data_IF_925605480061
#
_entry.id   IF_925605480061
#
_cell.length_a   1.000
_cell.length_b   1.000
_cell.length_c   1.000
_cell.angle_alpha   90.00
_cell.angle_beta   90.00
_cell.angle_gamma   90.00
#
_symmetry.space_group_name_H-M   'P 1'
#
loop_
_entity.id
_entity.type
_entity.pdbx_description
1 polymer ?
#
# COMPACT_ATOMS: atom_id res chain seq x y z
N UNK A 1 93.59 -27.36 -21.11
CA UNK A 1 93.00 -26.34 -19.90
C UNK A 1 91.76 -26.18 -20.33
N UNK A 2 90.91 -26.59 -19.07
CA UNK A 2 89.23 -26.28 -18.32
C UNK A 2 88.31 -26.81 -19.52
N UNK A 3 88.16 -28.41 -19.16
CA UNK A 3 86.91 -28.78 -18.12
C UNK A 3 85.73 -28.56 -18.54
N UNK A 4 84.34 -29.61 -18.15
CA UNK A 4 83.24 -29.59 -17.84
C UNK A 4 82.05 -30.09 -18.81
N UNK A 5 81.61 -31.43 -17.57
CA UNK A 5 80.49 -32.67 -17.97
C UNK A 5 79.07 -31.17 -17.54
N UNK A 6 78.39 -31.73 -18.53
CA UNK A 6 76.77 -31.42 -18.20
C UNK A 6 75.52 -31.48 -17.14
N UNK A 7 74.62 -31.09 -17.68
CA UNK A 7 73.52 -31.79 -17.05
C UNK A 7 72.00 -32.13 -17.49
N UNK A 8 71.51 -32.78 -17.86
CA UNK A 8 70.18 -33.62 -17.89
C UNK A 8 68.87 -32.41 -17.14
N UNK A 9 67.76 -32.86 -17.24
CA UNK A 9 66.34 -33.10 -17.03
C UNK A 9 65.49 -31.77 -17.05
N UNK A 10 64.58 -32.49 -17.91
CA UNK A 10 62.56 -32.67 -17.48
C UNK A 10 61.90 -30.88 -17.49
N UNK A 11 60.91 -30.35 -17.96
CA UNK A 11 59.75 -31.13 -17.30
C UNK A 11 58.30 -30.97 -18.15
N UNK A 12 57.30 -31.79 -18.31
CA UNK A 12 56.25 -31.15 -19.16
C UNK A 12 55.36 -30.21 -18.04
N UNK A 13 55.18 -29.13 -19.04
CA UNK A 13 54.18 -28.18 -18.59
C UNK A 13 52.44 -28.90 -18.59
N UNK A 14 52.26 -28.90 -17.48
CA UNK A 14 50.97 -29.38 -16.95
C UNK A 14 50.44 -28.01 -16.72
N UNK A 15 49.07 -27.32 -17.52
CA UNK A 15 48.09 -26.31 -17.77
C UNK A 15 47.29 -26.55 -16.82
N UNK A 16 47.52 -26.04 -15.25
CA UNK A 16 46.16 -26.46 -14.39
C UNK A 16 45.15 -25.30 -14.87
N UNK A 17 44.16 -25.21 -15.27
CA UNK A 17 42.79 -24.59 -15.61
C UNK A 17 42.48 -24.53 -14.42
N UNK A 18 42.74 -23.59 -13.36
CA UNK A 18 41.56 -23.52 -12.18
C UNK A 18 40.58 -22.63 -12.50
N UNK A 19 39.39 -23.66 -12.96
CA UNK A 19 38.27 -23.11 -13.41
C UNK A 19 37.99 -22.81 -11.60
N UNK A 20 37.77 -21.47 -11.22
CA UNK A 20 37.08 -21.24 -9.99
C UNK A 20 36.01 -20.28 -10.46
N UNK A 21 35.23 -21.92 -9.86
CA UNK A 21 33.62 -21.75 -9.48
C UNK A 21 33.42 -21.04 -8.20
N UNK A 22 33.12 -19.18 -8.81
CA UNK A 22 32.24 -19.02 -7.77
C UNK A 22 30.86 -19.33 -7.69
N UNK A 23 31.16 -20.05 -6.35
CA UNK A 23 29.45 -20.56 -5.79
C UNK A 23 28.92 -18.65 -5.74
N UNK A 24 27.92 -18.59 -6.07
CA UNK A 24 27.46 -17.40 -6.04
C UNK A 24 27.33 -16.91 -4.38
N UNK A 25 27.36 -16.32 -3.81
CA UNK A 25 26.78 -15.89 -2.09
C UNK A 25 25.61 -15.91 -2.10
N UNK A 26 24.88 -16.15 -1.84
CA UNK A 26 23.60 -16.31 -1.96
C UNK A 26 22.91 -15.40 -1.16
N UNK A 27 23.40 -13.46 -1.19
CA UNK A 27 22.59 -12.80 -0.16
C UNK A 27 21.66 -13.02 0.60
N UNK A 28 21.93 -13.13 1.97
CA UNK A 28 20.68 -13.47 2.87
C UNK A 28 19.94 -12.11 2.97
N UNK A 29 18.78 -12.45 2.96
CA UNK A 29 17.09 -11.99 3.41
C UNK A 29 17.23 -11.15 4.70
N UNK A 30 17.13 -10.35 5.39
CA UNK A 30 17.28 -10.08 6.73
C UNK A 30 15.77 -8.83 6.74
N UNK A 31 15.27 -9.84 8.19
CA UNK A 31 14.11 -9.19 8.52
C UNK A 31 14.54 -8.09 9.39
N UNK A 32 14.06 -7.38 9.86
CA UNK A 32 14.17 -6.27 10.56
C UNK A 32 13.32 -6.29 11.33
N UNK A 33 13.05 -6.67 12.76
CA UNK A 33 11.67 -6.60 13.58
C UNK A 33 11.39 -5.46 14.78
N UNK A 34 10.00 -5.00 15.15
CA UNK A 34 10.24 -4.32 16.05
C UNK A 34 10.88 -4.07 17.71
N UNK A 35 11.12 -2.98 18.08
CA UNK A 35 12.05 -3.76 18.82
C UNK A 35 11.65 -4.19 20.56
N UNK A 36 12.22 -5.10 21.35
CA UNK A 36 11.88 -6.37 22.03
C UNK A 36 11.52 -4.71 23.52
N UNK A 37 11.16 -5.77 24.69
CA UNK A 37 10.84 -4.85 25.92
C UNK A 37 12.05 -4.15 26.00
N UNK A 38 12.95 -3.79 25.81
CA UNK A 38 14.30 -3.52 26.07
C UNK A 38 14.80 -2.19 25.25
N UNK A 39 14.06 -1.80 24.28
CA UNK A 39 13.96 -1.23 22.94
C UNK A 39 15.46 -1.75 21.85
N UNK A 40 15.68 -2.67 22.16
CA UNK A 40 16.46 -3.75 21.38
C UNK A 40 16.15 -4.03 20.09
N UNK A 41 16.78 -3.61 18.74
CA UNK A 41 15.70 -3.51 17.64
C UNK A 41 16.88 -4.95 16.97
N UNK A 42 15.34 -6.45 16.76
CA UNK A 42 16.20 -7.52 16.60
C UNK A 42 16.18 -7.98 14.76
N UNK A 43 17.77 -8.41 14.00
CA UNK A 43 17.41 -8.67 13.34
C UNK A 43 17.79 -10.24 12.93
N UNK A 44 16.80 -10.74 12.15
CA UNK A 44 16.75 -12.37 11.84
C UNK A 44 16.87 -12.43 9.90
N UNK A 45 18.29 -12.92 9.96
CA UNK A 45 18.77 -13.44 8.22
C UNK A 45 18.88 -14.77 7.84
N UNK A 46 18.27 -14.65 6.70
CA UNK A 46 17.73 -15.87 6.25
C UNK A 46 17.65 -16.27 4.81
N UNK A 47 16.65 -16.66 4.50
CA UNK A 47 16.26 -16.74 2.83
C UNK A 47 14.33 -16.60 3.23
N UNK A 48 14.17 -15.49 2.53
CA UNK A 48 12.61 -15.84 2.71
C UNK A 48 11.84 -16.91 1.68
N UNK A 49 10.92 -17.45 1.86
CA UNK A 49 10.38 -18.95 1.18
C UNK A 49 9.55 -17.91 0.41
N UNK A 50 8.45 -17.55 1.57
CA UNK A 50 6.92 -17.29 1.16
C UNK A 50 6.60 -15.99 2.44
N UNK A 51 5.48 -15.47 2.14
CA UNK A 51 5.00 -14.33 2.70
C UNK A 51 3.53 -15.06 2.59
N UNK A 52 2.61 -15.10 3.47
CA UNK A 52 1.04 -15.48 3.49
C UNK A 52 0.67 -16.00 4.32
N UNK A 53 -0.85 -15.85 4.99
CA UNK A 53 -1.35 -16.10 6.08
C UNK A 53 -1.18 -14.91 7.47
N UNK A 54 -0.54 -13.77 6.72
CA UNK A 54 0.16 -13.23 8.03
C UNK A 54 1.19 -13.64 8.69
N UNK A 55 1.91 -14.38 8.26
CA UNK A 55 3.81 -14.70 8.77
C UNK A 55 4.29 -14.55 7.15
N UNK A 56 5.50 -14.26 7.74
CA UNK A 56 6.80 -14.61 6.84
C UNK A 56 7.31 -16.00 7.37
N UNK A 57 7.60 -16.65 6.12
CA UNK A 57 8.60 -18.12 6.37
C UNK A 57 9.96 -17.71 6.17
N UNK A 58 10.89 -17.84 6.76
CA UNK A 58 11.80 -17.45 7.00
C UNK A 58 12.83 -18.84 7.29
N UNK A 59 14.09 -19.32 6.43
CA UNK A 59 14.93 -20.28 7.13
C UNK A 59 15.99 -19.63 7.18
N UNK A 60 16.39 -20.16 8.26
CA UNK A 60 17.74 -20.42 9.26
C UNK A 60 18.65 -21.33 8.94
N UNK A 61 19.23 -21.58 8.55
CA UNK A 61 20.03 -22.76 8.44
C UNK A 61 19.37 -24.11 7.82
N UNK A 62 19.07 -25.06 8.41
CA UNK A 62 17.59 -26.27 8.20
C UNK A 62 16.95 -25.69 8.32
N UNK A 63 16.40 -24.79 9.19
CA UNK A 63 15.23 -24.39 9.91
C UNK A 63 14.04 -23.61 9.19
N UNK A 64 12.85 -23.70 8.76
CA UNK A 64 12.07 -23.02 8.36
C UNK A 64 11.07 -22.10 9.62
N UNK A 65 11.07 -20.63 9.79
CA UNK A 65 10.84 -20.01 11.08
C UNK A 65 9.74 -19.52 10.82
N UNK A 66 8.05 -19.23 11.11
CA UNK A 66 7.20 -18.31 10.87
C UNK A 66 7.19 -17.11 11.77
N UNK A 67 7.30 -15.84 11.19
CA UNK A 67 7.58 -14.86 11.73
C UNK A 67 6.32 -13.58 11.46
N UNK A 68 5.54 -13.37 12.44
CA UNK A 68 4.16 -12.56 12.08
C UNK A 68 4.47 -11.59 11.28
N UNK A 69 3.81 -11.35 10.25
CA UNK A 69 4.35 -9.83 9.31
C UNK A 69 4.39 -8.88 9.89
N UNK A 70 3.09 -8.62 11.22
CA UNK A 70 3.26 -6.87 12.09
C UNK A 70 4.28 -7.13 12.76
N UNK A 71 4.75 -7.90 12.92
CA UNK A 71 6.03 -8.02 13.58
C UNK A 71 7.24 -7.11 12.98
N UNK A 72 7.32 -7.69 11.94
CA UNK A 72 8.32 -6.90 11.07
C UNK A 72 8.27 -5.32 10.38
N UNK A 73 9.48 -4.44 11.07
CA UNK A 73 9.16 -3.34 10.28
C UNK A 73 10.40 -3.27 8.62
N UNK A 74 10.92 -4.19 8.63
CA UNK A 74 11.52 -3.96 7.01
C UNK A 74 12.30 -5.20 6.71
N UNK A 75 12.44 -5.44 5.21
CA UNK A 75 12.57 -6.72 4.89
C UNK A 75 13.70 -5.89 3.86
N UNK A 76 14.89 -6.65 4.19
CA UNK A 76 15.94 -6.00 3.06
C UNK A 76 16.16 -7.46 2.23
N UNK A 77 16.27 -7.65 1.06
CA UNK A 77 16.67 -8.60 0.11
C UNK A 77 17.41 -8.13 -0.60
N UNK A 78 17.86 -8.71 -1.94
CA UNK A 78 18.40 -8.74 -3.14
C UNK A 78 17.08 -8.51 -4.26
N UNK A 79 17.62 -6.75 -4.06
CA UNK A 79 16.47 -6.73 -4.89
C UNK A 79 17.13 -6.42 -6.72
N UNK A 80 16.34 -6.95 -7.73
CA UNK A 80 16.60 -6.66 -8.65
C UNK A 80 16.57 -5.11 -9.01
N UNK A 81 17.68 -4.80 -9.95
CA UNK A 81 17.73 -3.20 -10.03
C UNK A 81 16.34 -2.80 -11.16
N UNK A 82 15.62 -3.39 -11.75
CA UNK A 82 14.29 -2.73 -12.60
C UNK A 82 12.95 -2.49 -11.00
N UNK A 83 13.35 -3.18 -10.13
CA UNK A 83 12.19 -3.32 -8.94
C UNK A 83 12.95 -1.51 -8.33
N UNK A 84 14.41 -1.87 -7.91
CA UNK A 84 14.83 -0.46 -7.46
C UNK A 84 14.35 0.83 -8.37
N UNK A 85 14.80 0.86 -9.73
CA UNK A 85 14.61 1.79 -10.33
C UNK A 85 12.55 2.10 -10.62
N UNK A 86 11.50 0.94 -10.23
CA UNK A 86 10.23 1.22 -10.03
C UNK A 86 10.32 1.93 -9.17
N UNK A 87 10.72 1.32 -7.74
CA UNK A 87 10.20 2.22 -6.25
C UNK A 87 10.86 3.53 -6.43
N UNK A 88 12.05 3.78 -7.22
CA UNK A 88 12.18 4.90 -7.33
C UNK A 88 11.46 6.11 -8.38
N UNK A 89 10.99 5.40 -9.13
CA UNK A 89 9.98 5.75 -9.92
C UNK A 89 8.43 6.16 -9.31
N UNK A 90 7.68 5.30 -8.19
CA UNK A 90 7.04 5.33 -7.54
C UNK A 90 7.37 6.40 -6.66
N UNK A 91 8.28 6.71 -6.06
CA UNK A 91 8.17 7.71 -5.04
C UNK A 91 8.86 9.12 -5.25
N UNK A 92 8.48 9.33 -6.91
CA UNK A 92 8.92 10.37 -7.30
C UNK A 92 6.95 10.62 -8.03
N UNK A 93 6.30 9.87 -7.51
CA UNK A 93 4.80 9.85 -8.46
C UNK A 93 4.87 9.79 -10.06
N UNK A 94 5.98 9.17 -10.53
CA UNK A 94 6.17 8.65 -12.38
C UNK A 94 5.45 7.17 -12.10
N UNK A 95 4.23 7.88 -11.59
CA UNK A 95 3.27 5.81 -12.09
C UNK A 95 3.15 5.65 -12.96
N UNK A 96 3.41 6.17 -14.52
CA UNK A 96 3.29 5.58 -15.69
C UNK A 96 5.09 4.43 -15.85
N UNK A 97 5.73 5.63 -15.35
CA UNK A 97 7.23 5.00 -15.96
C UNK A 97 7.24 3.77 -14.21
N UNK A 98 6.75 3.83 -13.01
CA UNK A 98 6.53 2.96 -12.21
C UNK A 98 5.74 1.67 -12.67
N UNK A 99 4.67 1.63 -13.40
CA UNK A 99 3.85 0.35 -13.70
C UNK A 99 4.81 -0.35 -14.77
N UNK A 100 5.87 0.71 -15.79
CA UNK A 100 6.54 -0.04 -16.43
C UNK A 100 7.10 -0.88 -16.41
N UNK A 101 8.19 -0.24 -15.21
CA UNK A 101 9.68 -1.02 -14.62
C UNK A 101 9.19 -2.43 -13.51
N UNK A 102 8.04 -2.04 -12.99
CA UNK A 102 7.68 -3.02 -12.13
C UNK A 102 6.84 -3.95 -13.55
N UNK A 103 6.66 -4.18 -14.09
CA UNK A 103 6.31 -5.04 -15.36
C UNK A 103 7.30 -5.62 -15.45
N UNK A 104 8.66 -5.17 -15.85
CA UNK A 104 9.86 -5.88 -15.62
C UNK A 104 10.51 -6.57 -15.19
N UNK A 105 10.43 -5.90 -13.70
CA UNK A 105 10.54 -7.06 -12.21
C UNK A 105 9.98 -8.50 -12.50
N UNK A 106 8.38 -8.21 -12.46
CA UNK A 106 7.68 -8.98 -12.28
C UNK A 106 8.23 -10.23 -13.19
N UNK A 107 8.20 -10.17 -14.00
CA UNK A 107 8.61 -10.73 -15.33
C UNK A 107 10.18 -11.40 -14.93
N UNK A 108 11.20 -10.94 -14.77
CA UNK A 108 12.34 -11.30 -14.22
C UNK A 108 12.26 -12.42 -13.11
N UNK A 109 11.31 -11.83 -11.86
CA UNK A 109 11.49 -12.12 -10.56
C UNK A 109 10.74 -13.66 -10.62
N UNK A 110 10.97 -14.63 -9.67
CA UNK A 110 11.12 -15.89 -9.51
C UNK A 110 10.54 -16.31 -8.33
N UNK A 111 10.85 -15.47 -7.39
CA UNK A 111 10.51 -15.57 -6.04
C UNK A 111 8.80 -15.23 -5.84
N UNK A 112 7.83 -16.33 -5.56
CA UNK A 112 6.27 -15.92 -5.37
C UNK A 112 6.13 -14.48 -4.53
N UNK A 113 6.34 -14.64 -3.45
CA UNK A 113 6.19 -13.56 -2.06
C UNK A 113 6.73 -12.40 -3.06
N UNK A 114 7.71 -12.14 -3.73
CA UNK A 114 8.46 -10.87 -4.72
C UNK A 114 7.39 -10.53 -5.68
N UNK A 115 6.60 -11.36 -6.53
CA UNK A 115 5.85 -10.85 -7.44
C UNK A 115 4.22 -10.76 -7.14
N UNK A 116 4.32 -11.24 -5.65
CA UNK A 116 3.01 -10.71 -5.17
C UNK A 116 3.52 -8.87 -5.06
N UNK A 117 4.55 -8.63 -3.94
CA UNK A 117 5.23 -7.50 -3.29
C UNK A 117 4.60 -6.06 -4.45
N UNK A 118 5.33 -7.18 -5.76
CA UNK A 118 5.12 -6.05 -7.18
C UNK A 118 4.13 -6.39 -7.79
N UNK A 119 3.25 -7.08 -7.93
CA UNK A 119 2.31 -6.94 -8.13
C UNK A 119 1.05 -5.65 -7.44
N UNK A 120 1.02 -5.82 -5.52
CA UNK A 120 0.45 -4.66 -5.14
C UNK A 120 1.28 -3.48 -5.27
N UNK A 121 2.83 -3.13 -5.53
CA UNK A 121 2.82 -1.86 -6.07
C UNK A 121 2.44 -1.44 -7.18
N UNK A 122 2.26 -2.40 -8.21
CA UNK A 122 1.38 -2.23 -9.60
C UNK A 122 0.53 -1.35 -9.22
N UNK A 123 -0.21 -1.75 -8.40
CA UNK A 123 -2.09 -1.35 -8.25
C UNK A 123 -1.74 -0.04 -7.07
N UNK A 124 -1.10 0.69 -6.47
CA UNK A 124 -0.57 1.70 -5.85
C UNK A 124 -0.13 2.75 -6.99
N UNK A 125 0.89 1.85 -7.94
CA UNK A 125 0.69 3.37 -8.97
C UNK A 125 -0.34 3.48 -9.80
N UNK A 126 -1.43 2.45 -10.37
CA UNK A 126 -2.51 2.59 -10.34
C UNK A 126 -3.65 3.48 -10.08
N UNK A 127 -3.80 3.54 -8.73
CA UNK A 127 -4.86 4.31 -7.63
C UNK A 127 -3.84 5.72 -7.59
N UNK A 128 -2.45 5.97 -7.84
CA UNK A 128 -1.89 7.19 -8.06
C UNK A 128 -2.80 7.51 -9.36
N UNK A 129 -2.35 7.08 -10.61
CA UNK A 129 -3.30 7.72 -11.28
C UNK A 129 -4.47 7.53 -11.35
N UNK A 130 -5.27 7.24 -10.33
CA UNK A 130 -7.26 6.93 -10.64
C UNK A 130 -7.52 5.91 -11.23
N UNK A 131 -6.95 4.77 -11.15
CA UNK A 131 -7.69 3.57 -12.11
C UNK A 131 -8.16 2.72 -11.06
N UNK A 132 -8.64 3.33 -9.88
CA UNK A 132 -9.05 1.97 -8.86
C UNK A 132 -9.89 1.23 -8.92
N UNK A 133 -10.49 0.86 -10.43
CA UNK A 133 -10.84 -0.57 -10.17
C UNK A 133 -9.71 -1.66 -11.01
N UNK A 134 -8.92 -1.23 -11.60
CA UNK A 134 -7.57 -2.18 -12.05
C UNK A 134 -6.75 -1.87 -11.10
N UNK A 135 -6.56 -1.75 -10.25
CA UNK A 135 -5.91 -1.15 -9.02
C UNK A 135 -6.78 -2.65 -7.96
N UNK A 136 -7.89 -2.72 -7.80
CA UNK A 136 -8.56 -3.71 -7.17
C UNK A 136 -8.29 -5.11 -7.47
N UNK A 137 -8.63 -4.87 -8.96
CA UNK A 137 -8.34 -6.29 -10.35
C UNK A 137 -6.90 -7.18 -9.57
N UNK A 138 -6.20 -6.54 -9.19
CA UNK A 138 -4.67 -6.85 -8.86
C UNK A 138 -4.41 -7.12 -7.28
N UNK A 139 -4.97 -6.31 -6.45
CA UNK A 139 -5.55 -6.53 -5.16
C UNK A 139 -6.06 -8.08 -5.40
N UNK A 140 -7.05 -7.94 -5.59
CA UNK A 140 -8.15 -9.03 -5.27
C UNK A 140 -7.34 -10.49 -6.11
N UNK A 141 -6.32 -10.28 -7.15
CA UNK A 141 -5.73 -11.21 -7.66
C UNK A 141 -5.05 -12.21 -5.96
N UNK A 142 -4.09 -10.82 -5.60
CA UNK A 142 -3.21 -11.53 -4.73
C UNK A 142 -4.08 -12.16 -2.97
N UNK A 143 -5.52 -11.81 -3.18
CA UNK A 143 -6.35 -11.61 -2.06
C UNK A 143 -6.90 -13.15 -2.14
N UNK A 144 -7.15 -14.14 -3.76
CA UNK A 144 -7.39 -14.83 -3.36
C UNK A 144 -6.54 -15.87 -3.45
N UNK A 145 -5.54 -15.64 -3.65
CA UNK A 145 -4.38 -16.66 -3.00
C UNK A 145 -3.89 -16.63 -1.21
N UNK A 146 -3.88 -14.93 -0.65
CA UNK A 146 -3.66 -15.20 0.59
C UNK A 146 -4.77 -14.21 1.15
N UNK A 147 -6.24 -14.95 1.38
CA UNK A 147 -6.94 -14.02 1.97
C UNK A 147 -7.09 -13.31 3.49
N UNK A 148 -5.46 -13.58 3.89
CA UNK A 148 -5.31 -13.64 5.30
C UNK A 148 -3.80 -12.29 5.52
N UNK A 149 -3.57 -11.79 3.45
CA UNK A 149 -2.50 -10.97 3.14
C UNK A 149 -2.65 -9.63 3.75
N UNK A 150 -2.24 -8.85 4.65
CA UNK A 150 -1.85 -7.33 5.16
C UNK A 150 -2.48 -6.45 3.80
N UNK A 151 -2.62 -6.73 2.68
CA UNK A 151 -2.91 -6.32 1.17
C UNK A 151 -4.42 -5.70 1.08
N UNK A 152 -5.08 -5.91 1.85
CA UNK A 152 -6.56 -5.70 2.20
C UNK A 152 -6.09 -4.55 2.76
N UNK A 153 -5.64 -4.23 3.38
CA UNK A 153 -5.31 -2.44 3.88
C UNK A 153 -4.89 -1.35 2.20
N UNK A 154 -4.18 -1.98 1.08
CA UNK A 154 -4.36 -1.14 -0.15
C UNK A 154 -5.51 -1.47 -1.06
N UNK A 155 -6.83 -1.43 -0.18
CA UNK A 155 -7.96 -1.91 -1.28
C UNK A 155 -8.43 -0.74 -1.72
N UNK A 156 -8.73 -0.35 -2.85
CA UNK A 156 -9.35 1.35 -3.07
C UNK A 156 -10.64 1.57 -2.85
N UNK A 157 -10.63 1.45 -1.19
CA UNK A 157 -12.48 1.49 -0.85
C UNK A 157 -12.58 2.88 -0.98
N UNK A 158 -14.15 3.34 -1.01
CA UNK A 158 -14.76 4.42 -1.30
C UNK A 158 -14.48 5.03 0.46
N UNK A 159 -13.51 5.79 0.54
CA UNK A 159 -13.91 7.09 1.46
C UNK A 159 -14.51 7.89 1.20
N UNK A 160 -13.95 9.07 0.33
CA UNK A 160 -14.80 10.15 0.00
C UNK A 160 -16.17 9.29 -0.35
N UNK A 161 -17.31 10.65 -0.59
CA UNK A 161 -18.31 10.47 -1.10
C UNK A 161 -18.54 11.06 -2.28
N UNK A 162 -18.06 10.04 -3.48
CA UNK A 162 -18.42 10.58 -4.92
C UNK A 162 -19.51 9.43 -5.75
N UNK A 163 -19.62 10.14 -6.64
CA UNK A 163 -20.63 9.55 -7.68
C UNK A 163 -19.28 8.35 -8.13
N UNK A 164 -20.08 7.12 -8.53
CA UNK A 164 -19.61 6.19 -9.29
C UNK A 164 -20.17 5.86 -10.14
N UNK A 165 -19.63 6.14 -11.46
CA UNK A 165 -19.91 5.59 -13.11
C UNK A 165 -20.70 4.60 -13.07
N UNK A 166 -21.15 4.14 -14.71
CA UNK A 166 -22.03 3.56 -13.97
C UNK A 166 -21.26 1.75 -14.55
N UNK A 167 -19.84 2.03 -15.32
CA UNK A 167 -19.11 0.67 -15.20
C UNK A 167 -18.62 0.51 -13.84
N UNK A 168 -18.01 1.35 -12.95
CA UNK A 168 -17.67 1.01 -11.82
C UNK A 168 -18.92 0.39 -10.82
N UNK A 169 -20.25 0.98 -11.14
CA UNK A 169 -21.37 0.26 -10.26
C UNK A 169 -21.51 -1.04 -10.54
N UNK A 170 -21.75 -1.20 -11.72
CA UNK A 170 -21.83 -2.55 -11.86
C UNK A 170 -20.56 -3.32 -11.90
N UNK A 171 -19.21 -3.15 -11.69
CA UNK A 171 -18.16 -4.02 -11.60
C UNK A 171 -18.24 -4.40 -9.57
N UNK A 172 -18.57 -2.80 -8.66
CA UNK A 172 -18.89 -3.13 -7.76
C UNK A 172 -20.35 -4.36 -7.75
N UNK A 173 -21.06 -4.68 -8.12
CA UNK A 173 -22.12 -5.44 -7.93
C UNK A 173 -21.97 -6.50 -8.15
N UNK A 174 -20.88 -6.73 -9.24
CA UNK A 174 -20.02 -7.95 -9.18
C UNK A 174 -18.85 -8.78 -7.98
N UNK A 175 -18.75 -7.60 -7.51
CA UNK A 175 -17.94 -8.11 -6.28
C UNK A 175 -18.60 -8.30 -5.58
N UNK A 176 -19.56 -7.87 -4.72
CA UNK A 176 -19.85 -8.47 -3.82
C UNK A 176 -20.95 -9.38 -3.62
N UNK A 177 -20.82 -10.02 -4.90
CA UNK A 177 -22.02 -11.47 -4.93
C UNK A 177 -20.50 -12.57 -5.20
N UNK A 178 -19.25 -11.96 -5.13
CA UNK A 178 -18.10 -13.03 -4.67
C UNK A 178 -18.48 -13.25 -3.80
N UNK A 179 -17.58 -14.85 -3.84
CA UNK A 179 -17.30 -15.37 -2.12
C UNK A 179 -15.87 -15.21 -1.50
N UNK A 180 -15.13 -14.28 -1.88
CA UNK A 180 -13.61 -13.63 -1.34
C UNK A 180 -14.26 -12.45 -0.25
N UNK A 181 -13.91 -12.38 0.91
CA UNK A 181 -14.72 -11.30 1.69
C UNK A 181 -14.27 -9.66 1.31
N UNK A 182 -12.85 -9.50 0.96
CA UNK A 182 -12.01 -8.26 0.29
C UNK A 182 -13.15 -7.59 -0.84
N UNK A 183 -13.33 -8.73 -1.55
CA UNK A 183 -14.12 -8.06 -2.74
C UNK A 183 -15.44 -7.94 -2.45
N UNK A 184 -15.99 -8.77 -1.65
CA UNK A 184 -17.64 -8.14 -0.97
C UNK A 184 -17.18 -6.84 -0.45
N UNK A 185 -16.31 -6.78 0.67
CA UNK A 185 -15.75 -5.24 1.38
C UNK A 185 -15.52 -4.24 0.24
N UNK A 186 -14.82 -4.39 -0.89
CA UNK A 186 -14.67 -3.38 -1.64
C UNK A 186 -16.20 -3.33 -2.27
N UNK A 187 -16.65 -3.99 -3.26
CA UNK A 187 -17.90 -3.47 -3.90
C UNK A 187 -18.87 -3.36 -3.05
N UNK A 188 -19.47 -3.29 -1.48
CA UNK A 188 -20.36 -2.78 -0.57
C UNK A 188 -19.89 -1.71 -0.26
N UNK A 189 -18.13 -0.67 -0.23
CA UNK A 189 -17.58 0.34 -0.26
C UNK A 189 -18.14 1.17 -1.43
N UNK A 190 -18.18 0.86 -2.41
CA UNK A 190 -18.74 1.19 -3.66
C UNK A 190 -20.22 1.77 -3.69
N UNK A 191 -20.89 0.50 -3.72
CA UNK A 191 -22.03 0.78 -3.79
C UNK A 191 -23.10 1.32 -2.36
N UNK A 192 -22.05 1.26 -1.25
CA UNK A 192 -23.12 2.42 -0.31
C UNK A 192 -23.69 3.54 -0.66
N UNK A 193 -23.12 4.33 -1.83
CA UNK A 193 -23.67 5.67 -2.18
C UNK A 193 -24.47 5.23 -3.39
N UNK A 194 -25.51 4.90 -3.35
CA UNK A 194 -26.70 4.43 -4.73
C UNK A 194 -27.86 3.65 -4.18
N UNK A 195 -28.73 2.96 -5.32
CA UNK A 195 -29.58 2.58 -5.65
C UNK A 195 -29.34 0.58 -4.06
N UNK A 196 -28.32 0.26 -4.78
CA UNK A 196 -27.87 -1.03 -3.93
C UNK A 196 -27.31 -0.18 -2.73
N UNK A 197 -27.35 0.43 -1.75
CA UNK A 197 -26.92 0.99 -0.40
C UNK A 197 -27.51 -0.14 0.27
N UNK A 198 -28.53 -0.62 0.66
CA UNK A 198 -29.39 -1.47 1.76
C UNK A 198 -28.91 -3.12 1.45
N UNK A 199 -27.90 -3.40 0.05
CA UNK A 199 -27.53 -4.86 -0.03
C UNK A 199 -25.99 -4.44 0.67
N UNK A 200 -25.64 -3.36 0.46
CA UNK A 200 -24.15 -2.85 0.43
C UNK A 200 -24.02 -2.74 2.42
N UNK A 201 -24.99 -2.18 2.92
CA UNK A 201 -24.75 -2.17 4.05
C UNK A 201 -25.30 -3.85 4.84
N UNK A 202 -25.95 -4.29 4.11
CA UNK A 202 -25.94 -5.66 4.66
C UNK A 202 -24.73 -6.66 4.79
N UNK A 203 -24.12 -6.26 3.72
CA UNK A 203 -22.76 -7.05 3.40
C UNK A 203 -21.94 -6.73 4.57
N UNK A 204 -21.25 -5.47 4.91
CA UNK A 204 -20.49 -4.99 5.62
C UNK A 204 -21.02 -5.28 7.14
N UNK A 205 -22.54 -5.08 7.65
CA UNK A 205 -22.43 -5.56 8.75
C UNK A 205 -21.72 -7.01 9.11
N UNK A 206 -22.15 -7.94 8.12
CA UNK A 206 -21.55 -9.37 8.35
C UNK A 206 -20.32 -9.65 7.89
N UNK A 207 -19.56 -8.85 7.29
CA UNK A 207 -17.94 -8.40 7.80
C UNK A 207 -17.43 -8.33 8.99
N UNK A 208 -18.50 -7.18 9.38
CA UNK A 208 -17.65 -6.71 10.89
C UNK A 208 -17.42 -8.24 11.89
N UNK A 209 -17.94 -9.23 11.92
CA UNK A 209 -17.85 -10.34 12.60
C UNK A 209 -16.94 -11.16 11.67
N UNK A 210 -15.88 -10.37 10.26
CA UNK A 210 -15.53 -12.02 9.77
C UNK A 210 -14.05 -12.09 10.84
N UNK A 211 -13.50 -13.05 10.78
CA UNK A 211 -12.38 -13.93 11.37
C UNK A 211 -10.86 -12.80 11.22
N UNK A 212 -10.82 -12.11 10.08
CA UNK A 212 -9.40 -10.94 9.68
C UNK A 212 -9.89 -10.17 10.36
N UNK A 213 -9.10 -9.42 11.06
CA UNK A 213 -9.90 -8.25 11.81
C UNK A 213 -9.31 -7.47 11.22
N UNK A 214 -8.73 -7.25 9.80
CA UNK A 214 -8.46 -5.97 8.87
C UNK A 214 -10.41 -5.77 8.15
N UNK A 215 -10.34 -6.73 7.18
CA UNK A 215 -11.68 -6.98 6.83
C UNK A 215 -13.04 -6.07 8.04
N UNK A 216 -13.03 -7.01 8.97
CA UNK A 216 -13.69 -6.44 10.28
C UNK A 216 -13.56 -4.86 10.28
N UNK A 217 -12.78 -4.44 10.77
CA UNK A 217 -11.68 -3.21 11.22
C UNK A 217 -12.72 -1.96 10.03
N UNK A 218 -12.39 -2.48 8.71
CA UNK A 218 -12.53 -1.64 7.54
C UNK A 218 -14.39 -2.09 7.02
N UNK A 219 -14.83 -2.49 7.63
CA UNK A 219 -16.15 -2.83 7.51
C UNK A 219 -17.19 -1.85 8.42
N UNK A 220 -16.75 -2.07 9.64
CA UNK A 220 -17.25 -1.14 10.44
C UNK A 220 -16.81 0.54 9.87
N UNK A 221 -15.89 0.76 9.30
CA UNK A 221 -15.56 2.14 9.23
C UNK A 221 -16.38 2.48 8.02
N UNK A 222 -16.76 1.67 7.22
CA UNK A 222 -17.70 1.81 5.44
C UNK A 222 -18.71 2.31 6.14
N UNK A 223 -19.49 1.22 7.34
CA UNK A 223 -20.87 1.44 7.91
C UNK A 223 -20.61 2.95 8.60
N UNK A 224 -20.12 3.35 9.22
CA UNK A 224 -19.63 5.21 10.19
C UNK A 224 -19.63 5.94 8.27
N UNK A 225 -19.89 5.63 7.55
CA UNK A 225 -19.74 6.93 6.42
C UNK A 225 -20.97 7.34 6.51
N UNK A 226 -22.12 6.16 6.57
CA UNK A 226 -23.63 6.56 6.61
C UNK A 226 -24.43 6.61 7.78
N UNK A 227 -23.88 6.40 8.81
CA UNK A 227 -23.86 6.05 10.44
C UNK A 227 -23.15 7.72 11.08
N UNK A 228 -23.19 8.85 10.70
CA UNK A 228 -22.60 9.82 11.25
C UNK A 228 -22.99 9.49 13.15
N UNK A 229 -21.90 10.25 13.10
CA UNK A 229 -21.72 10.31 15.32
C UNK A 229 -23.17 10.99 15.40
N UNK A 230 -23.74 10.77 16.32
CA UNK A 230 -24.67 12.53 16.21
C UNK A 230 -24.09 13.32 17.18
N UNK A 231 -22.94 12.84 17.81
CA UNK A 231 -22.06 13.84 19.17
C UNK A 231 -20.83 13.97 19.19
N UNK A 232 -20.16 14.81 19.64
CA UNK A 232 -18.72 15.32 20.10
C UNK A 232 -18.18 13.18 21.44
N UNK A 233 -19.03 12.98 22.31
CA UNK A 233 -19.26 11.96 22.94
C UNK A 233 -18.63 10.78 21.90
N UNK A 234 -19.68 10.49 20.95
CA UNK A 234 -19.49 9.47 20.29
C UNK A 234 -18.67 9.57 19.01
N UNK A 235 -18.03 10.52 18.45
CA UNK A 235 -17.04 11.06 18.17
C UNK A 235 -15.47 10.27 18.55
N UNK A 236 -15.72 10.67 19.65
CA UNK A 236 -14.56 10.72 20.70
C UNK A 236 -14.30 8.91 20.90
N UNK A 237 -15.39 8.54 21.04
CA UNK A 237 -15.34 7.08 21.29
C UNK A 237 -14.85 6.35 19.99
N UNK A 238 -15.14 6.31 18.50
CA UNK A 238 -14.84 6.33 17.65
C UNK A 238 -13.54 6.83 16.99
N UNK A 239 -13.12 7.87 17.82
CA UNK A 239 -11.22 7.97 17.70
C UNK A 239 -10.57 7.13 18.25
N UNK A 240 -10.98 6.93 19.41
CA UNK A 240 -9.97 5.80 20.40
C UNK A 240 -10.06 4.35 19.88
N UNK A 241 -11.35 4.28 19.42
CA UNK A 241 -11.21 2.77 18.53
C UNK A 241 -10.58 2.99 17.35
N UNK A 242 -10.49 3.63 16.58
CA UNK A 242 -9.63 3.74 15.40
C UNK A 242 -7.97 4.10 15.70
N UNK A 243 -7.57 4.20 17.00
CA UNK A 243 -6.62 4.54 17.51
C UNK A 243 -5.67 2.66 17.90
N UNK A 244 -6.77 1.94 18.19
CA UNK A 244 -6.87 0.39 18.00
C UNK A 244 -6.40 -0.18 17.17
N UNK A 245 -6.90 0.47 15.94
CA UNK A 245 -6.73 -0.50 14.50
C UNK A 245 -5.36 -0.70 14.14
N UNK A 246 -5.60 -1.53 13.39
CA UNK A 246 -4.29 -1.86 13.03
C UNK A 246 -3.58 -0.79 11.70
N UNK A 247 -2.52 0.01 12.34
CA UNK A 247 -1.78 1.47 11.59
C UNK A 247 -2.15 1.50 9.98
N UNK A 248 -1.73 0.50 9.53
CA UNK A 248 -1.93 0.32 7.70
C UNK A 248 -2.92 0.46 7.13
N UNK A 249 -3.85 0.71 8.29
CA UNK A 249 -5.68 1.15 7.63
C UNK A 249 -6.45 2.29 8.26
N UNK A 250 -5.85 2.97 10.06
CA UNK A 250 -6.17 3.65 10.02
C UNK A 250 -6.73 4.96 9.41
N UNK A 251 -6.11 5.37 8.54
CA UNK A 251 -6.22 6.60 7.13
C UNK A 251 -7.25 6.41 7.02
N UNK A 252 -8.06 5.70 6.08
CA UNK A 252 -9.50 5.69 5.84
C UNK A 252 -10.49 6.35 6.94
N UNK A 253 -10.67 5.24 7.74
CA UNK A 253 -11.55 5.36 8.99
C UNK A 253 -11.07 6.87 9.75
N UNK A 254 -9.98 7.17 9.96
CA UNK A 254 -9.98 8.73 10.59
C UNK A 254 -10.42 9.74 9.74
N UNK A 255 -10.13 9.70 8.19
CA UNK A 255 -10.85 10.54 7.31
C UNK A 255 -12.30 10.71 7.38
N UNK A 256 -13.21 8.99 7.73
CA UNK A 256 -14.62 9.50 8.04
C UNK A 256 -14.73 10.10 9.14
N UNK A 257 -14.17 10.01 10.30
CA UNK A 257 -14.41 10.72 11.61
C UNK A 257 -13.82 12.24 11.02
N UNK A 258 -13.05 12.55 10.18
CA UNK A 258 -12.71 14.40 9.93
C UNK A 258 -14.08 14.86 9.47
N UNK A 259 -14.39 13.99 8.45
CA UNK A 259 -15.88 14.55 7.57
C UNK A 259 -16.82 14.52 8.35
N UNK A 260 -17.62 13.64 9.12
CA UNK A 260 -18.32 13.68 10.31
C UNK A 260 -18.14 14.91 11.06
N UNK A 261 -16.96 15.20 11.44
CA UNK A 261 -16.68 16.50 12.83
C UNK A 261 -16.87 17.56 12.01
N UNK A 262 -16.72 17.62 10.43
CA UNK A 262 -16.23 18.72 9.59
C UNK A 262 -17.15 20.02 9.95
N UNK A 263 -18.87 20.17 10.27
CA UNK A 263 -19.83 21.11 10.48
C UNK A 263 -19.07 21.41 12.12
N UNK A 264 -19.18 21.03 13.13
CA UNK A 264 -18.96 20.88 14.17
C UNK A 264 -17.57 21.58 15.23
N UNK A 265 -16.92 21.85 14.37
CA UNK A 265 -15.25 21.86 14.66
C UNK A 265 -14.43 22.74 14.15
N UNK A 266 -13.70 23.53 14.45
CA UNK A 266 -12.72 24.62 13.95
C UNK A 266 -12.12 24.09 12.51
N UNK A 267 -12.61 25.23 11.79
CA UNK A 267 -12.28 25.06 10.31
C UNK A 267 -10.45 24.47 10.39
N UNK A 268 -9.79 25.21 10.88
CA UNK A 268 -7.99 25.17 10.88
C UNK A 268 -7.89 24.00 11.50
N UNK A 269 -8.19 23.05 12.72
CA UNK A 269 -8.38 22.01 13.04
C UNK A 269 -8.37 21.23 11.96
N UNK A 270 -9.96 21.02 11.25
CA UNK A 270 -10.18 19.94 10.13
C UNK A 270 -9.16 20.45 8.88
N UNK A 271 -8.71 21.52 8.79
CA UNK A 271 -7.47 21.36 7.53
C UNK A 271 -6.30 20.55 8.12
N UNK A 272 -6.15 21.13 9.26
CA UNK A 272 -4.75 20.30 9.80
C UNK A 272 -4.93 18.83 10.17
N UNK A 273 -6.12 18.73 10.42
CA UNK A 273 -6.52 16.86 10.24
C UNK A 273 -6.29 15.94 9.19
N UNK A 274 -6.83 17.09 7.78
CA UNK A 274 -6.79 16.19 6.65
C UNK A 274 -5.53 16.24 6.09
N UNK A 275 -4.48 17.43 6.70
CA UNK A 275 -2.99 17.48 6.10
C UNK A 275 -2.31 16.60 6.39
N UNK A 276 -2.68 15.42 8.47
CA UNK A 276 -2.17 14.73 8.39
C UNK A 276 -2.25 13.46 8.05
N UNK A 277 -3.01 13.02 7.31
CA UNK A 277 -3.25 11.90 6.68
C UNK A 277 -1.94 11.99 4.99
N UNK A 278 -1.73 13.20 4.04
CA UNK A 278 -0.96 12.64 3.33
C UNK A 278 0.74 12.62 4.01
N UNK A 279 0.95 12.92 5.33
CA UNK A 279 1.93 13.84 5.87
C UNK A 279 2.40 11.86 6.84
N UNK A 280 1.41 11.14 7.35
CA UNK A 280 1.41 10.26 7.97
C UNK A 280 0.95 8.53 7.69
N UNK A 281 0.10 8.65 6.31
CA UNK A 281 -0.09 7.35 5.68
C UNK A 281 0.24 7.91 4.22
N UNK A 282 1.67 8.68 3.46
CA UNK A 282 1.74 8.70 2.04
C UNK A 282 1.25 7.40 1.05
N UNK A 283 1.98 6.12 1.67
CA UNK A 283 1.25 5.28 0.59
C UNK A 283 -0.23 4.94 0.88
N UNK A 284 -0.87 5.59 1.03
CA UNK A 284 -2.36 5.42 1.01
C UNK A 284 -3.30 6.40 -0.46
N UNK A 285 -2.34 6.35 -1.76
CA UNK A 285 -2.26 6.98 -2.84
C UNK A 285 -3.50 7.22 -3.35
N UNK A 286 -5.04 6.39 -2.77
CA UNK A 286 -6.13 6.37 -3.22
C UNK A 286 -6.90 7.47 -2.72
N UNK A 287 -6.50 8.06 -0.95
CA UNK A 287 -6.53 8.60 -0.31
C UNK A 287 -6.41 10.27 0.19
N UNK A 288 -4.83 10.52 -0.09
CA UNK A 288 -4.07 11.17 -0.32
C UNK A 288 -4.80 12.24 -0.93
N UNK A 289 -4.76 11.87 -2.13
CA UNK A 289 -5.47 13.41 -3.06
C UNK A 289 -6.72 14.13 -3.15
N UNK A 290 -7.72 12.99 -1.95
CA UNK A 290 -9.15 13.45 -1.47
C UNK A 290 -8.62 14.19 -0.14
N UNK A 291 -7.47 13.73 0.22
CA UNK A 291 -7.53 14.66 1.61
C UNK A 291 -7.22 15.98 1.46
N UNK A 292 -6.04 16.16 0.56
CA UNK A 292 -5.77 17.44 0.05
C UNK A 292 -6.11 18.21 -0.70
N UNK A 293 -7.34 18.55 -1.30
CA UNK A 293 -8.41 18.56 -1.89
C UNK A 293 -9.54 18.87 -0.67
N UNK A 294 -9.83 18.09 0.13
CA UNK A 294 -10.87 18.29 1.01
C UNK A 294 -9.67 19.77 1.83
N UNK A 295 -8.76 19.42 2.10
CA UNK A 295 -8.04 20.76 2.79
C UNK A 295 -7.90 21.93 2.32
N UNK A 296 -7.71 21.93 0.77
CA UNK A 296 -7.67 22.99 0.10
C UNK A 296 -8.89 23.65 0.29
N UNK A 297 -10.17 22.90 0.20
CA UNK A 297 -11.35 23.73 0.04
C UNK A 297 -11.46 24.19 1.20
N UNK A 298 -10.97 23.58 2.56
CA UNK A 298 -11.52 24.20 3.58
C UNK A 298 -10.74 25.40 4.23
N UNK A 299 -9.37 25.23 3.90
CA UNK A 299 -8.47 26.54 3.69
C UNK A 299 -8.96 27.71 3.09
N UNK A 300 -9.64 27.67 1.53
CA UNK A 300 -10.11 28.15 0.71
C UNK A 300 -11.57 29.19 1.25
N UNK A 301 -12.32 27.72 1.92
CA UNK A 301 -13.74 28.90 2.24
C UNK A 301 -13.54 29.82 3.83
N UNK A 302 -12.50 29.73 4.33
CA UNK A 302 -11.63 30.23 5.73
C UNK A 302 -10.78 31.50 5.29
N UNK A 303 -10.50 32.53 4.22
CA UNK A 303 -9.71 32.94 3.76
C UNK A 303 -8.24 32.61 3.91
N UNK A 304 -7.94 31.46 3.93
CA UNK A 304 -6.60 30.90 3.49
C UNK A 304 -5.84 31.01 2.50
N UNK A 305 -6.01 31.58 1.48
CA UNK A 305 -5.94 31.27 -0.31
C UNK A 305 -4.67 30.98 -0.80
N UNK A 306 -3.93 31.61 0.27
CA UNK A 306 -2.39 31.35 -0.13
C UNK A 306 -1.60 29.92 0.47
N UNK A 307 -2.43 29.41 1.38
CA UNK A 307 -2.22 27.89 2.13
C UNK A 307 -2.83 27.34 1.12
N UNK A 308 -4.03 27.62 0.45
CA UNK A 308 -4.77 26.83 -0.07
C UNK A 308 -3.95 26.44 -1.40
N UNK A 309 -3.40 27.33 -1.71
CA UNK A 309 -2.81 27.73 -3.20
C UNK A 309 -1.57 26.67 -3.40
N UNK A 310 -0.95 26.35 -1.85
CA UNK A 310 0.47 25.47 -1.78
C UNK A 310 -0.58 24.29 -1.79
N UNK A 311 -0.84 23.45 -1.26
CA UNK A 311 -2.06 22.76 -0.97
C UNK A 311 -2.50 21.95 -2.64
N UNK A 312 -3.07 22.88 -3.51
CA UNK A 312 -3.39 22.65 -4.46
C UNK A 312 -2.55 22.58 -5.59
N UNK A 313 -1.22 23.13 -5.42
CA UNK A 313 -0.14 22.87 -6.09
C UNK A 313 0.32 21.65 -5.57
N UNK A 314 0.39 21.28 -4.80
CA UNK A 314 1.02 20.11 -4.44
C UNK A 314 0.42 18.78 -5.26
N UNK A 315 -1.38 18.85 -4.73
CA UNK A 315 -2.20 18.00 -5.56
C UNK A 315 -2.17 17.79 -6.94
N UNK A 316 -2.22 19.13 -7.47
CA UNK A 316 -1.82 18.79 -9.26
C UNK A 316 -0.36 18.49 -9.85
N UNK A 317 0.60 18.65 -9.05
CA UNK A 317 1.55 18.14 -9.40
C UNK A 317 1.78 16.84 -9.31
N UNK A 318 1.49 15.93 -7.99
CA UNK A 318 1.63 14.98 -7.59
C UNK A 318 0.76 14.03 -8.21
N UNK A 319 -0.49 14.29 -8.06
CA UNK A 319 -1.77 13.27 -8.67
C UNK A 319 -2.63 14.12 -9.55
N UNK A 320 -1.92 14.59 -11.30
CA UNK A 320 -2.92 15.30 -12.30
C UNK A 320 -3.77 14.28 -12.49
N UNK A 321 -3.66 12.88 -13.17
CA UNK A 321 -4.54 12.06 -13.30
C UNK A 321 -6.08 11.54 -12.45
N UNK A 322 -5.74 12.09 -10.98
CA UNK A 322 -6.61 11.93 -10.23
C UNK A 322 -7.86 12.46 -10.28
N UNK A 323 -9.21 12.10 -9.95
CA UNK A 323 -10.40 12.70 -10.05
C UNK A 323 -10.05 13.92 -9.08
N UNK A 324 -9.68 14.17 -7.78
CA UNK A 324 -9.23 14.82 -7.01
C UNK A 324 -8.22 16.13 -8.36
N UNK A 325 -7.21 16.12 -8.41
CA UNK A 325 -5.83 16.34 -8.70
C UNK A 325 -6.91 17.54 -10.54
N UNK A 326 -7.58 16.97 -11.25
CA UNK A 326 -7.68 16.92 -12.52
C UNK A 326 -9.21 18.37 -12.22
N UNK A 327 -10.00 17.76 -11.47
CA UNK A 327 -11.22 19.02 -10.58
C UNK A 327 -9.88 19.74 -10.23
N UNK A 328 -8.52 20.05 -9.26
CA UNK A 328 -8.18 21.51 -8.89
C UNK A 328 -7.48 22.02 -10.37
N UNK A 329 -7.10 20.91 -10.76
CA UNK A 329 -6.03 21.65 -12.29
C UNK A 329 -7.25 22.58 -13.03
N UNK A 330 -8.25 22.48 -13.03
CA UNK A 330 -9.20 23.05 -14.01
C UNK A 330 -9.78 24.44 -13.58
N UNK A 331 -9.73 24.46 -11.58
CA UNK A 331 -10.20 25.41 -10.91
C UNK A 331 -8.66 26.45 -11.05
N UNK A 332 -7.22 26.49 -11.34
CA UNK A 332 -6.37 27.05 -11.13
C UNK A 332 -6.57 27.93 -13.00
N UNK A 333 -7.02 26.97 -13.60
CA UNK A 333 -6.66 27.82 -14.91
C UNK A 333 -8.45 28.86 -14.98
N UNK A 334 -8.94 28.67 -14.51
CA UNK A 334 -10.07 29.85 -14.40
C UNK A 334 -10.12 31.04 -13.99
N UNK A 335 -8.79 31.11 -12.88
CA UNK A 335 -8.53 32.16 -12.02
C UNK A 335 -7.38 33.21 -12.35
N UNK A 336 -6.87 32.68 -13.79
CA UNK A 336 -5.78 33.85 -14.58
C UNK A 336 -6.87 34.53 -15.62
#
# INVERSE_FOLDING_TARGET
MVAGFPPKISRWGAILITLWWTVPVIALDELRLLPDAKGEQRVISGEIEDIREGQILIRVGTSTRPIPVLDVVQIESTWQPAHRSADHQLSHHAWDAALIAYRQAYEAEQRPWCRRLLVKQMAVALQGQGQDARAALLLLQILEVDPASTYVSNLPLAWPVRARTAAEQQQASLWIDESLPAAQLLGASWLLVGNERQQALNTLSSLTEHTNPLIAQLALAQIWRVTPASSEPALAQRRELVAKFHSTIQAGPRFVLIEAARNDAPPADIAIDLLRIPILYPEQTCLVPEALAAAAEVLRNNDRVDEASLVTRELVHNYPQTLAGSTASSMDTGSR
#
